data_IF_146616028168
#
_entry.id   IF_146616028168
#
_cell.length_a   1.000
_cell.length_b   1.000
_cell.length_c   1.000
_cell.angle_alpha   90.00
_cell.angle_beta   90.00
_cell.angle_gamma   90.00
#
_symmetry.space_group_name_H-M   'P 1'
#
loop_
_entity.id
_entity.type
_entity.pdbx_description
1 polymer ?
#
# COMPACT_ATOMS: atom_id res chain seq x y z
N UNK A 1 -61.77 -19.62 -33.27
CA UNK A 1 -61.21 -19.73 -32.09
C UNK A 1 -61.60 -20.41 -30.56
N UNK A 2 -61.55 -21.89 -30.86
CA UNK A 2 -61.19 -22.34 -29.49
C UNK A 2 -59.85 -22.42 -28.78
N UNK A 3 -59.74 -21.58 -27.33
CA UNK A 3 -59.18 -21.41 -25.98
C UNK A 3 -58.92 -22.67 -25.58
N UNK A 4 -58.40 -23.71 -25.34
CA UNK A 4 -58.22 -24.96 -24.43
C UNK A 4 -57.82 -24.26 -23.66
N UNK A 5 -59.29 -24.04 -22.80
CA UNK A 5 -58.82 -24.20 -21.23
C UNK A 5 -58.51 -25.62 -20.63
N UNK A 6 -57.05 -25.85 -20.61
CA UNK A 6 -55.88 -26.98 -19.93
C UNK A 6 -56.35 -26.51 -18.19
N UNK A 7 -57.25 -28.14 -17.57
CA UNK A 7 -57.65 -28.60 -16.52
C UNK A 7 -56.80 -27.69 -15.45
N UNK A 8 -56.20 -26.77 -15.16
CA UNK A 8 -55.36 -25.95 -14.30
C UNK A 8 -55.40 -26.19 -12.62
N UNK A 9 -56.12 -26.94 -12.31
CA UNK A 9 -57.13 -27.21 -10.53
C UNK A 9 -56.12 -28.46 -9.79
N UNK A 10 -55.09 -28.88 -10.17
CA UNK A 10 -54.19 -29.61 -9.15
C UNK A 10 -52.43 -29.68 -9.40
N UNK A 11 -52.29 -28.88 -10.62
CA UNK A 11 -50.99 -29.02 -11.01
C UNK A 11 -50.38 -27.64 -10.29
N UNK A 12 -51.14 -26.49 -10.39
CA UNK A 12 -50.92 -25.48 -9.64
C UNK A 12 -50.28 -25.53 -8.24
N UNK A 13 -50.91 -26.31 -7.30
CA UNK A 13 -50.86 -26.43 -5.95
C UNK A 13 -49.24 -27.87 -6.15
N UNK A 14 -49.10 -28.91 -6.74
CA UNK A 14 -47.87 -29.19 -7.15
C UNK A 14 -46.89 -28.44 -7.03
N UNK A 15 -46.83 -27.70 -8.28
CA UNK A 15 -45.77 -26.77 -8.54
C UNK A 15 -45.36 -25.97 -7.87
N UNK A 16 -46.60 -25.36 -6.89
CA UNK A 16 -46.12 -24.56 -5.46
C UNK A 16 -45.51 -24.98 -4.63
N UNK A 17 -45.92 -26.03 -4.16
CA UNK A 17 -45.39 -27.29 -2.83
C UNK A 17 -44.17 -27.34 -3.61
N UNK A 18 -43.34 -27.48 -4.89
CA UNK A 18 -42.08 -27.57 -5.00
C UNK A 18 -40.94 -26.35 -5.34
N UNK A 19 -41.98 -25.43 -5.96
CA UNK A 19 -41.58 -23.91 -6.27
C UNK A 19 -41.19 -23.21 -4.80
N UNK A 20 -42.17 -22.86 -3.72
CA UNK A 20 -42.11 -22.45 -2.43
C UNK A 20 -40.46 -22.90 -1.27
N UNK A 21 -40.33 -24.03 -1.47
CA UNK A 21 -39.42 -24.57 -0.46
C UNK A 21 -37.83 -24.48 -1.54
N UNK A 22 -37.81 -24.65 -3.00
CA UNK A 22 -36.87 -24.15 -3.49
C UNK A 22 -36.30 -22.37 -3.49
N UNK A 23 -37.63 -21.71 -3.28
CA UNK A 23 -36.95 -20.23 -3.05
C UNK A 23 -37.01 -19.70 -2.02
N UNK A 24 -37.43 -20.97 -0.72
CA UNK A 24 -36.95 -20.41 0.74
C UNK A 24 -35.26 -21.05 1.10
N UNK A 25 -35.26 -22.03 0.03
CA UNK A 25 -33.43 -22.85 0.57
C UNK A 25 -32.61 -22.00 -0.70
N UNK A 26 -32.79 -20.98 -1.72
CA UNK A 26 -32.37 -20.09 -2.60
C UNK A 26 -32.00 -18.48 -1.46
N UNK A 27 -33.19 -18.23 -1.20
CA UNK A 27 -33.18 -17.43 -0.03
C UNK A 27 -32.16 -17.26 0.80
N UNK A 28 -32.31 -18.72 1.34
CA UNK A 28 -31.04 -19.33 2.59
C UNK A 28 -30.05 -19.27 1.91
N UNK A 29 -29.53 -19.88 1.27
CA UNK A 29 -28.34 -19.84 0.77
C UNK A 29 -27.90 -18.49 -0.10
N UNK A 30 -28.70 -17.04 -0.44
CA UNK A 30 -27.90 -15.89 -0.51
C UNK A 30 -27.76 -15.48 1.19
N UNK A 31 -28.48 -15.82 1.80
CA UNK A 31 -28.25 -14.95 3.28
C UNK A 31 -27.09 -15.42 3.63
N UNK A 32 -26.91 -16.82 3.88
CA UNK A 32 -25.29 -17.29 4.17
C UNK A 32 -24.30 -17.08 3.15
N UNK A 33 -24.59 -17.16 1.64
CA UNK A 33 -23.07 -16.46 1.28
C UNK A 33 -22.81 -15.01 1.10
N UNK A 34 -24.00 -14.03 1.46
CA UNK A 34 -23.70 -12.84 2.05
C UNK A 34 -23.00 -12.79 3.08
N UNK A 35 -23.29 -13.71 4.15
CA UNK A 35 -22.73 -13.62 5.39
C UNK A 35 -20.89 -13.89 5.90
N UNK A 36 -20.96 -14.65 4.68
CA UNK A 36 -19.60 -15.66 4.51
C UNK A 36 -18.72 -14.30 3.87
N UNK A 37 -19.34 -13.65 3.01
CA UNK A 37 -18.71 -12.24 2.51
C UNK A 37 -18.45 -11.00 2.91
N UNK A 38 -19.32 -11.11 4.10
CA UNK A 38 -19.11 -9.79 5.00
C UNK A 38 -18.01 -10.18 6.01
N UNK A 39 -18.21 -11.19 6.48
CA UNK A 39 -16.99 -11.58 7.58
C UNK A 39 -15.86 -11.78 6.73
N UNK A 40 -15.95 -11.94 5.39
CA UNK A 40 -14.37 -12.26 4.85
C UNK A 40 -13.91 -10.00 4.30
N UNK A 41 -14.80 -9.64 3.94
CA UNK A 41 -14.33 -8.28 4.17
C UNK A 41 -14.05 -7.17 5.32
N UNK A 42 -14.69 -8.02 6.59
CA UNK A 42 -14.63 -7.53 7.80
C UNK A 42 -13.17 -7.77 8.30
N UNK A 43 -12.75 -8.87 8.09
CA UNK A 43 -11.45 -9.36 8.18
C UNK A 43 -10.02 -9.18 7.39
N UNK A 44 -10.67 -8.77 6.19
CA UNK A 44 -9.76 -7.61 5.41
C UNK A 44 -9.14 -6.53 5.97
N UNK A 45 -10.54 -5.67 6.26
CA UNK A 45 -10.52 -4.26 6.97
C UNK A 45 -9.54 -4.65 7.83
N UNK A 46 -9.80 -5.32 8.98
CA UNK A 46 -9.19 -5.28 10.45
C UNK A 46 -7.84 -5.61 10.06
N UNK A 47 -7.25 -6.54 9.53
CA UNK A 47 -6.13 -7.23 9.03
C UNK A 47 -5.24 -5.79 8.62
N UNK A 48 -5.89 -5.11 7.50
CA UNK A 48 -5.56 -4.08 6.80
C UNK A 48 -4.96 -3.07 7.52
N UNK A 49 -6.37 -2.41 8.90
CA UNK A 49 -6.14 -1.65 10.05
C UNK A 49 -4.66 -1.97 11.04
N UNK A 50 -4.59 -2.61 11.46
CA UNK A 50 -3.60 -3.67 12.38
C UNK A 50 -2.25 -3.65 11.83
N UNK A 51 -1.88 -3.88 10.38
CA UNK A 51 -0.77 -3.73 9.87
C UNK A 51 -0.36 -2.44 9.35
N UNK A 52 -1.40 -1.75 9.18
CA UNK A 52 -0.93 0.11 8.88
C UNK A 52 -0.57 0.79 10.45
N UNK A 53 -1.46 0.42 11.26
CA UNK A 53 -1.37 1.05 12.83
C UNK A 53 -0.20 0.06 13.15
N UNK A 54 0.62 -1.02 13.01
CA UNK A 54 2.05 -1.39 13.18
C UNK A 54 2.97 -0.60 12.25
N UNK A 55 3.04 -0.57 10.77
CA UNK A 55 3.08 0.16 10.28
C UNK A 55 3.87 1.56 10.78
N UNK A 56 2.71 2.38 11.34
CA UNK A 56 2.96 3.75 11.71
C UNK A 56 3.78 3.55 13.18
N UNK A 57 4.18 2.48 13.67
CA UNK A 57 5.27 1.96 14.92
C UNK A 57 4.28 1.69 16.05
N UNK A 58 3.11 1.88 16.17
CA UNK A 58 1.79 0.99 16.89
C UNK A 58 1.89 -0.39 17.11
N UNK A 59 2.54 -0.69 18.61
CA UNK A 59 2.93 -2.10 18.76
C UNK A 59 1.71 -2.57 18.66
N UNK A 60 1.53 -3.97 18.72
CA UNK A 60 0.44 -5.13 17.85
C UNK A 60 -0.46 -5.36 19.24
N UNK A 61 0.53 -5.09 20.64
CA UNK A 61 -0.32 -5.84 21.76
C UNK A 61 -1.33 -4.49 22.20
N UNK A 62 -1.42 -3.41 21.38
CA UNK A 62 -1.96 -2.00 21.81
C UNK A 62 -2.64 -1.93 20.99
N UNK A 63 -2.82 -2.54 19.83
CA UNK A 63 -4.14 -2.55 18.38
C UNK A 63 -5.46 -3.06 19.39
N UNK A 64 -6.84 -2.50 19.15
CA UNK A 64 -7.66 -2.56 19.90
C UNK A 64 -8.23 -4.14 19.48
N UNK A 65 -8.75 -4.63 20.48
CA UNK A 65 -9.07 -5.96 20.74
C UNK A 65 -10.55 -5.78 19.61
N UNK A 66 -10.69 -6.49 18.68
CA UNK A 66 -11.57 -6.73 17.95
C UNK A 66 -12.27 -7.36 18.39
N UNK A 67 -13.44 -7.35 18.92
CA UNK A 67 -14.47 -8.10 18.95
C UNK A 67 -15.16 -9.29 19.06
N UNK A 68 -14.86 -9.18 17.39
CA UNK A 68 -15.28 -10.36 16.39
C UNK A 68 -14.25 -11.02 15.56
N UNK A 69 -12.59 -10.50 15.72
CA UNK A 69 -11.33 -10.90 15.38
C UNK A 69 -10.36 -11.42 16.00
N UNK A 70 -9.63 -12.45 16.27
CA UNK A 70 -8.39 -12.96 16.68
C UNK A 70 -7.13 -12.06 15.56
N UNK A 71 -6.68 -11.18 16.14
CA UNK A 71 -5.33 -10.23 15.58
C UNK A 71 -4.10 -11.63 15.76
N UNK A 72 -3.55 -11.94 14.90
CA UNK A 72 -1.86 -12.49 14.88
C UNK A 72 -1.25 -11.88 14.43
N UNK A 73 0.18 -11.00 14.76
CA UNK A 73 0.96 -10.59 13.44
C UNK A 73 2.26 -10.72 14.06
N UNK A 74 3.63 -10.96 12.74
CA UNK A 74 4.60 -10.60 12.50
C UNK A 74 5.36 -9.81 12.35
N UNK A 75 6.47 -9.52 12.08
CA UNK A 75 7.45 -8.56 11.81
C UNK A 75 8.80 -9.71 11.25
N UNK A 76 8.93 -9.23 10.49
CA UNK A 76 10.05 -10.09 9.41
C UNK A 76 11.50 -9.07 8.62
N UNK A 77 12.49 -8.78 8.87
CA UNK A 77 13.46 -8.27 8.23
C UNK A 77 13.23 -8.67 6.73
N UNK A 78 13.34 -7.67 6.33
CA UNK A 78 13.07 -8.20 4.25
C UNK A 78 14.38 -7.55 3.11
N UNK A 79 15.25 -8.71 3.73
CA UNK A 79 16.59 -8.99 3.60
C UNK A 79 16.93 -9.79 2.21
N UNK A 80 17.28 -9.73 1.31
CA UNK A 80 17.74 -10.36 0.37
C UNK A 80 16.64 -9.80 -1.30
N UNK A 81 15.82 -8.96 -1.80
CA UNK A 81 14.86 -8.55 -2.39
C UNK A 81 15.74 -8.07 -3.51
N UNK A 82 16.45 -7.42 -3.50
CA UNK A 82 17.98 -6.91 -4.39
C UNK A 82 19.03 -7.89 -4.95
N UNK A 83 19.36 -7.82 -5.71
CA UNK A 83 20.05 -9.05 -6.88
C UNK A 83 21.42 -8.78 -5.71
N UNK A 84 22.35 -9.14 -5.55
CA UNK A 84 23.26 -9.34 -4.85
C UNK A 84 24.09 -7.93 -5.41
N UNK A 85 24.35 -7.23 -6.17
CA UNK A 85 25.36 -6.18 -6.87
C UNK A 85 24.49 -4.99 -6.18
N UNK A 86 22.85 -4.88 -6.06
CA UNK A 86 22.25 -3.99 -5.52
C UNK A 86 21.88 -4.28 -4.24
N UNK A 87 22.49 -4.89 -3.37
CA UNK A 87 21.79 -5.12 -2.18
C UNK A 87 22.65 -3.95 -1.09
N UNK A 88 23.26 -3.50 -1.44
CA UNK A 88 24.00 -2.50 -0.36
C UNK A 88 23.27 -1.41 -0.98
N UNK A 89 22.82 -1.10 -2.03
CA UNK A 89 21.91 -0.03 -2.24
C UNK A 89 20.87 -0.20 -1.64
N UNK A 90 19.74 -1.34 -1.40
CA UNK A 90 18.83 -1.66 -0.41
C UNK A 90 19.20 -1.39 0.70
N UNK A 91 20.25 -1.54 1.20
CA UNK A 91 20.09 -1.31 2.43
C UNK A 91 20.82 -0.12 3.10
N UNK A 92 22.01 1.09 1.99
CA UNK A 92 21.76 2.55 1.84
C UNK A 92 20.34 3.14 1.90
N UNK A 93 19.51 2.78 1.51
CA UNK A 93 18.42 3.63 1.10
C UNK A 93 17.42 3.19 2.09
N UNK A 94 16.79 1.98 2.59
CA UNK A 94 16.19 2.09 3.37
C UNK A 94 16.99 1.32 4.57
N UNK A 95 17.84 1.09 5.16
CA UNK A 95 18.39 1.01 6.37
C UNK A 95 18.07 -0.51 6.62
N UNK A 96 18.31 -0.55 8.03
CA UNK A 96 17.89 -2.07 8.55
C UNK A 96 16.34 -1.80 9.21
N UNK A 97 15.78 -0.87 8.47
CA UNK A 97 14.20 -0.78 8.51
C UNK A 97 13.15 -1.06 8.07
N UNK A 98 13.76 -1.83 6.23
CA UNK A 98 12.81 -2.41 5.97
C UNK A 98 12.52 -3.92 6.41
N UNK A 99 11.44 -3.71 6.93
CA UNK A 99 10.55 -4.75 7.83
C UNK A 99 9.01 -5.49 7.07
N UNK A 100 8.80 -6.27 6.45
CA UNK A 100 7.90 -7.58 6.10
C UNK A 100 6.73 -7.30 7.55
N UNK A 101 5.62 -6.24 7.24
CA UNK A 101 4.75 -6.26 8.59
C UNK A 101 3.86 -7.28 7.82
N UNK A 102 3.63 -8.71 8.56
CA UNK A 102 2.15 -9.45 8.43
C UNK A 102 1.47 -9.37 9.72
N UNK A 103 0.01 -9.23 9.24
CA UNK A 103 -0.98 -9.35 10.48
C UNK A 103 -1.88 -10.08 9.81
N UNK A 104 -2.67 -11.43 10.76
CA UNK A 104 -3.41 -12.74 10.39
C UNK A 104 -4.87 -11.70 10.69
N UNK A 105 -5.77 -11.45 10.86
CA UNK A 105 -7.41 -11.66 11.14
C UNK A 105 -7.82 -12.90 10.90
N UNK A 106 -8.73 -13.71 11.94
CA UNK A 106 -9.40 -14.80 11.58
C UNK A 106 -10.42 -14.38 12.78
N UNK A 107 -11.79 -14.95 11.90
CA UNK A 107 -13.17 -14.68 13.10
C UNK A 107 -13.13 -15.67 14.12
N UNK A 108 -13.55 -14.56 15.34
CA UNK A 108 -13.90 -15.05 16.62
C UNK A 108 -14.49 -16.28 16.84
N UNK A 109 -14.34 -17.10 17.43
CA UNK A 109 -14.93 -18.46 17.30
C UNK A 109 -15.91 -18.32 18.55
N UNK A 110 -17.38 -17.85 18.10
CA UNK A 110 -17.85 -17.59 19.05
C UNK A 110 -19.14 -18.91 19.29
N UNK A 111 -19.08 -19.45 18.43
CA UNK A 111 -20.62 -20.78 18.38
C UNK A 111 -19.63 -22.14 17.85
N UNK A 112 -19.66 -23.35 18.52
CA UNK A 112 -19.52 -24.81 17.70
C UNK A 112 -20.31 -25.29 16.24
N UNK A 113 -21.69 -24.56 15.87
CA UNK A 113 -22.47 -24.47 14.63
C UNK A 113 -21.81 -23.57 13.69
N UNK A 114 -20.69 -22.37 14.29
CA UNK A 114 -21.09 -21.47 13.13
C UNK A 114 -20.12 -22.16 12.13
N UNK A 115 -20.34 -21.52 11.16
CA UNK A 115 -19.68 -21.61 9.61
C UNK A 115 -18.30 -21.84 9.40
N UNK A 116 -17.66 -21.82 8.59
CA UNK A 116 -16.42 -21.60 8.27
C UNK A 116 -15.66 -20.48 8.87
N UNK A 117 -13.98 -21.24 9.49
CA UNK A 117 -13.34 -19.92 9.60
C UNK A 117 -12.74 -19.23 8.75
N UNK A 118 -13.06 -18.01 8.61
CA UNK A 118 -12.03 -17.25 8.06
C UNK A 118 -10.69 -16.38 7.96
N UNK A 119 -9.68 -16.50 7.33
CA UNK A 119 -8.53 -15.94 8.15
C UNK A 119 -8.47 -15.05 6.66
N UNK A 120 -7.78 -13.43 7.17
CA UNK A 120 -6.75 -12.69 6.06
C UNK A 120 -5.66 -12.59 6.76
N UNK A 121 -4.96 -12.75 5.82
CA UNK A 121 -3.51 -12.12 6.21
C UNK A 121 -3.37 -11.25 4.95
N UNK A 122 -2.55 -10.08 5.54
CA UNK A 122 -2.47 -8.89 4.61
C UNK A 122 -0.68 -8.14 5.70
N UNK A 123 0.00 -7.92 4.72
CA UNK A 123 1.73 -7.79 4.36
C UNK A 123 1.49 -6.21 4.06
N UNK A 124 2.71 -5.68 4.66
CA UNK A 124 3.22 -4.42 4.22
C UNK A 124 4.11 -4.01 4.32
N UNK A 125 5.12 -3.47 3.70
CA UNK A 125 6.63 -3.51 3.82
C UNK A 125 6.75 -1.67 4.52
N UNK A 126 7.26 -1.73 5.83
CA UNK A 126 7.57 -1.28 6.84
C UNK A 126 8.81 -0.30 6.30
N UNK A 127 9.39 1.13 6.56
CA UNK A 127 10.49 1.16 6.39
C UNK A 127 10.98 1.62 4.43
N UNK A 128 9.77 1.29 3.63
CA UNK A 128 10.07 1.24 2.02
C UNK A 128 10.03 2.34 1.42
N UNK A 129 10.71 3.30 2.29
CA UNK A 129 10.94 4.84 1.95
C UNK A 129 9.71 5.86 1.67
N UNK A 130 9.02 5.57 3.14
CA UNK A 130 7.79 6.82 3.35
C UNK A 130 9.15 7.85 4.56
N UNK A 131 8.52 9.44 4.09
CA UNK A 131 9.33 10.12 4.73
C UNK A 131 8.01 10.66 5.18
N UNK A 132 8.15 11.74 6.65
CA UNK A 132 7.06 12.60 7.32
C UNK A 132 6.80 13.66 6.26
N UNK A 133 7.72 14.14 5.57
CA UNK A 133 7.31 15.46 4.84
C UNK A 133 9.04 15.33 3.82
N UNK A 134 8.96 16.60 3.23
CA UNK A 134 9.72 17.29 2.34
C UNK A 134 11.42 17.27 3.17
N UNK A 135 11.47 17.81 4.04
CA UNK A 135 12.46 18.04 5.00
C UNK A 135 13.16 16.67 4.88
N UNK A 136 12.46 15.69 5.55
CA UNK A 136 12.49 14.68 5.96
C UNK A 136 13.16 13.45 4.80
N UNK A 137 12.73 13.48 3.34
CA UNK A 137 12.80 12.75 2.19
C UNK A 137 14.46 13.79 2.07
N UNK A 138 14.08 14.63 2.11
CA UNK A 138 15.55 15.73 1.83
C UNK A 138 16.59 15.09 2.57
N UNK A 139 16.41 15.19 3.94
CA UNK A 139 17.48 14.81 5.02
C UNK A 139 18.12 12.94 4.40
N UNK A 140 17.03 12.38 4.01
CA UNK A 140 16.93 11.19 3.94
C UNK A 140 17.80 10.93 2.51
N UNK A 141 17.76 11.27 1.49
CA UNK A 141 18.23 11.40 0.28
C UNK A 141 20.14 12.10 -0.10
N UNK A 142 19.75 12.93 0.84
CA UNK A 142 21.36 13.66 1.39
C UNK A 142 22.29 12.86 2.14
N UNK A 143 21.69 12.04 3.13
CA UNK A 143 22.05 10.78 4.03
C UNK A 143 22.62 9.53 3.10
N UNK A 144 22.43 9.38 1.97
CA UNK A 144 22.37 8.33 1.08
C UNK A 144 23.90 8.18 0.00
N UNK A 145 24.84 9.01 0.73
CA UNK A 145 26.25 8.94 0.01
C UNK A 145 26.44 8.00 -1.51
N UNK A 146 26.96 7.05 -1.11
CA UNK A 146 27.32 6.10 -2.06
C UNK A 146 26.45 6.27 -3.67
N UNK A 147 25.00 5.86 -3.56
CA UNK A 147 24.65 5.86 -4.85
C UNK A 147 24.29 7.42 -5.52
N UNK A 148 23.96 8.51 -4.64
CA UNK A 148 23.78 9.71 -5.31
C UNK A 148 25.18 10.55 -5.55
N UNK A 149 25.50 10.36 -4.49
CA UNK A 149 27.23 11.10 -4.31
C UNK A 149 28.28 10.43 -5.63
N UNK A 150 27.88 9.30 -6.05
CA UNK A 150 28.53 8.78 -6.93
C UNK A 150 28.87 9.14 -8.06
N UNK A 151 27.31 8.78 -8.51
CA UNK A 151 26.56 9.07 -9.78
C UNK A 151 27.05 10.79 -9.86
N UNK A 152 26.70 11.85 -8.93
CA UNK A 152 26.53 13.04 -9.15
C UNK A 152 28.51 13.41 -8.74
N UNK A 153 29.29 13.00 -8.66
CA UNK A 153 30.34 13.58 -8.57
C UNK A 153 31.46 13.06 -10.19
N UNK A 154 30.71 11.16 -10.51
CA UNK A 154 30.86 11.03 -11.77
C UNK A 154 30.92 12.19 -13.10
N UNK A 155 29.37 13.01 -13.10
CA UNK A 155 28.46 13.25 -13.77
C UNK A 155 29.28 15.24 -13.94
N UNK A 156 29.44 15.31 -12.63
CA UNK A 156 30.24 16.97 -12.49
C UNK A 156 31.75 16.87 -12.63
N UNK A 157 32.48 15.74 -12.72
CA UNK A 157 33.95 15.58 -13.17
C UNK A 157 33.92 15.33 -14.92
N UNK A 158 32.99 14.68 -15.16
CA UNK A 158 32.45 14.83 -16.68
C UNK A 158 32.46 16.04 -17.78
N UNK A 159 31.24 16.35 -16.87
CA UNK A 159 30.64 18.10 -17.07
C UNK A 159 31.84 18.74 -17.29
N UNK A 160 32.69 18.90 -16.04
CA UNK A 160 33.93 19.83 -16.10
C UNK A 160 34.64 19.82 -17.12
N UNK A 161 35.04 18.26 -17.71
CA UNK A 161 36.25 18.24 -18.56
C UNK A 161 35.34 18.79 -19.89
N UNK A 162 34.01 18.20 -20.16
CA UNK A 162 33.16 19.04 -21.29
C UNK A 162 33.15 20.19 -21.63
N UNK A 163 32.61 21.69 -20.22
CA UNK A 163 32.70 22.47 -19.96
C UNK A 163 34.13 23.62 -21.15
N UNK A 164 35.13 23.24 -21.08
CA UNK A 164 35.64 24.23 -22.48
C UNK A 164 35.85 23.92 -23.49
N UNK A 165 35.45 22.46 -24.01
CA UNK A 165 34.87 22.70 -25.45
C UNK A 165 33.59 22.94 -26.16
N UNK A 166 32.26 22.54 -24.72
CA UNK A 166 31.11 23.20 -25.49
C UNK A 166 31.16 24.37 -25.11
N UNK A 167 31.47 25.73 -23.84
CA UNK A 167 31.70 26.68 -24.50
C UNK A 167 32.35 27.72 -25.39
N UNK A 168 33.27 26.69 -25.94
CA UNK A 168 33.90 27.24 -27.49
C UNK A 168 33.20 27.06 -28.70
N UNK A 169 32.26 25.73 -28.86
CA UNK A 169 31.27 25.36 -29.63
C UNK A 169 30.07 26.38 -29.80
N UNK A 170 29.67 26.78 -28.73
CA UNK A 170 28.33 27.29 -28.38
C UNK A 170 28.37 28.99 -28.04
N UNK A 171 29.95 29.39 -28.08
CA UNK A 171 29.99 31.01 -27.76
C UNK A 171 30.12 32.00 -28.64
N UNK A 172 29.83 31.40 -30.39
CA UNK A 172 29.69 32.28 -31.31
C UNK A 172 28.17 32.21 -31.74
N UNK A 173 27.12 31.28 -30.79
CA UNK A 173 25.89 31.52 -31.12
C UNK A 173 25.42 32.24 -29.76
N UNK A 174 25.89 33.13 -29.20
CA UNK A 174 25.71 33.99 -27.77
C UNK A 174 25.26 32.83 -26.72
N UNK A 175 24.77 31.59 -27.05
CA UNK A 175 24.39 30.78 -25.73
C UNK A 175 25.38 31.26 -24.33
N UNK A 176 24.91 30.75 -23.74
CA UNK A 176 25.12 31.04 -22.26
C UNK A 176 26.05 29.51 -21.73
N UNK A 177 27.77 29.23 -21.27
CA UNK A 177 28.12 28.54 -21.40
C UNK A 177 27.45 27.36 -20.40
N UNK A 178 28.12 25.79 -20.36
CA UNK A 178 27.44 25.30 -19.41
C UNK A 178 27.30 25.21 -17.91
N UNK A 179 26.42 25.64 -17.47
CA UNK A 179 25.85 25.48 -16.28
C UNK A 179 25.95 23.88 -15.18
N UNK A 180 26.66 23.99 -14.39
CA UNK A 180 27.08 22.59 -13.23
C UNK A 180 25.81 22.59 -12.00
N UNK A 181 25.58 24.20 -11.91
CA UNK A 181 24.36 24.33 -11.14
C UNK A 181 23.26 24.19 -11.51
N UNK A 182 22.50 22.51 -11.88
CA UNK A 182 21.12 22.29 -12.54
C UNK A 182 20.38 22.46 -11.60
N UNK A 183 20.87 22.34 -10.41
CA UNK A 183 19.46 21.82 -8.73
C UNK A 183 18.85 23.40 -9.19
N UNK A 184 19.65 24.24 -8.94
CA UNK A 184 19.50 26.11 -8.62
C UNK A 184 18.30 26.26 -9.59
N UNK A 185 18.16 25.88 -10.62
CA UNK A 185 17.14 26.33 -11.86
C UNK A 185 15.81 26.26 -11.36
N UNK A 186 15.98 24.83 -10.80
CA UNK A 186 14.21 24.04 -10.25
C UNK A 186 14.10 24.32 -8.49
N UNK A 187 14.54 25.42 -7.85
CA UNK A 187 14.12 25.84 -6.59
C UNK A 187 13.05 26.92 -6.93
N UNK A 188 12.20 27.51 -7.90
CA UNK A 188 11.29 28.63 -8.20
C UNK A 188 9.92 27.20 -8.42
N UNK A 189 10.48 26.13 -8.42
CA UNK A 189 9.05 25.11 -9.31
C UNK A 189 8.70 24.80 -7.83
N UNK A 190 9.72 24.27 -6.56
CA UNK A 190 8.78 24.04 -5.88
C UNK A 190 7.43 24.67 -4.50
N UNK A 191 6.54 24.36 -4.39
CA UNK A 191 5.25 25.17 -4.42
C UNK A 191 5.54 25.50 -3.01
N UNK A 192 5.42 26.87 -2.93
CA UNK A 192 5.38 27.28 -1.56
C UNK A 192 4.99 27.25 -0.40
N UNK A 193 4.27 27.03 -0.71
CA UNK A 193 2.78 26.20 0.16
C UNK A 193 3.59 24.72 1.18
N UNK A 194 4.65 24.21 0.79
CA UNK A 194 5.10 23.11 0.75
C UNK A 194 6.96 24.08 1.74
N UNK A 195 7.59 24.84 1.31
CA UNK A 195 8.29 24.85 2.33
C UNK A 195 8.02 25.84 3.23
N UNK A 196 6.85 26.46 3.35
CA UNK A 196 6.69 27.25 4.65
C UNK A 196 5.71 26.32 5.74
N UNK A 197 6.97 26.24 6.45
CA UNK A 197 7.04 25.14 7.48
C UNK A 197 6.00 26.03 8.91
N UNK A 198 4.69 25.67 8.88
CA UNK A 198 4.03 26.13 10.30
C UNK A 198 4.53 26.67 11.32
N UNK A 199 4.79 28.48 11.36
CA UNK A 199 5.28 28.93 12.23
C UNK A 199 4.07 28.59 13.59
N UNK A 200 4.51 27.85 14.46
CA UNK A 200 3.91 28.21 15.90
C UNK A 200 2.54 27.96 16.83
N UNK A 201 2.50 26.57 17.46
CA UNK A 201 1.14 26.42 18.21
C UNK A 201 1.55 26.35 19.27
N UNK A 202 2.66 26.61 19.95
CA UNK A 202 2.61 26.46 21.82
C UNK A 202 1.36 27.81 22.29
N UNK A 203 0.84 27.00 22.90
CA UNK A 203 -0.23 27.16 23.35
C UNK A 203 -0.16 26.03 24.65
#
# INVERSE_FOLDING_TARGET
MTVALTRQQGQAMVEALLILPLLALLSWAVTWIGGLQFAGQEMAQASRKAVMASAMGQPMHDLPKETRATLSGGASLLHGIALPQVAALQDEWFGAHLRLLSVTAITARRDPVAGPRIARQTYVASGAGYAHGDADAQRRIGKAPTPWGKAVSASLAQARRLKPVVDRIDGPWGRPGLSLDWVSVWADVVPMDRLAIRKGKDK
#
